data_IF_339514658227
#
_entry.id   IF_339514658227
#
_cell.length_a   1.000
_cell.length_b   1.000
_cell.length_c   1.000
_cell.angle_alpha   90.00
_cell.angle_beta   90.00
_cell.angle_gamma   90.00
#
_symmetry.space_group_name_H-M   'P 1'
#
loop_
_entity.id
_entity.type
_entity.pdbx_description
1 polymer ?
#
# COMPACT_ATOMS: atom_id res chain seq x y z
N UNK A 1 5.81 -2.22 -22.80
CA UNK A 1 4.76 -2.60 -23.06
C UNK A 1 4.43 -0.97 -22.54
N UNK A 2 3.12 -0.07 -22.42
CA UNK A 2 2.47 0.74 -21.78
C UNK A 2 2.77 0.85 -20.81
N UNK A 3 3.06 1.61 -19.53
CA UNK A 3 3.14 1.12 -18.08
C UNK A 3 3.92 0.76 -17.67
N UNK A 4 4.91 0.60 -18.30
CA UNK A 4 6.45 -0.21 -18.01
C UNK A 4 7.06 0.82 -16.87
N UNK A 5 8.02 0.02 -15.86
CA UNK A 5 9.28 0.53 -15.01
C UNK A 5 10.15 0.28 -15.71
N UNK A 6 11.34 0.90 -15.43
CA UNK A 6 12.68 0.59 -15.99
C UNK A 6 12.98 -0.52 -15.28
N UNK A 7 14.09 -2.04 -15.93
CA UNK A 7 14.13 -2.67 -15.19
C UNK A 7 15.62 -2.58 -13.98
N UNK A 8 16.11 -1.69 -14.68
CA UNK A 8 17.72 -1.00 -13.73
C UNK A 8 16.63 -0.74 -12.06
N UNK A 9 15.65 -0.13 -12.22
CA UNK A 9 15.16 0.44 -10.88
C UNK A 9 14.19 -0.51 -9.80
N UNK A 10 14.38 -2.44 -10.19
CA UNK A 10 14.09 -3.24 -9.47
C UNK A 10 15.52 -4.01 -8.75
N UNK A 11 16.97 -3.05 -9.09
CA UNK A 11 18.05 -3.57 -8.86
C UNK A 11 18.54 -2.63 -8.37
N UNK A 12 18.42 -1.33 -8.61
CA UNK A 12 19.15 -0.46 -8.04
C UNK A 12 18.72 -0.39 -6.31
N UNK A 13 18.14 -0.65 -5.77
CA UNK A 13 17.88 -0.36 -4.53
C UNK A 13 17.45 -1.56 -3.52
N UNK A 14 18.43 -2.52 -3.78
CA UNK A 14 18.69 -3.77 -2.73
C UNK A 14 17.52 -4.25 -2.19
N UNK A 15 15.99 -3.56 -2.58
CA UNK A 15 15.22 -3.99 -1.45
C UNK A 15 14.59 -5.13 -1.21
N UNK A 16 14.68 -5.49 -0.18
CA UNK A 16 13.82 -7.34 0.17
C UNK A 16 12.74 -6.69 0.10
N UNK A 17 12.02 -7.28 -1.15
CA UNK A 17 10.75 -6.57 -1.62
C UNK A 17 11.03 -5.21 -1.42
N UNK A 18 10.36 -4.62 -2.38
CA UNK A 18 9.61 -3.11 -2.56
C UNK A 18 8.39 -3.01 -1.06
N UNK A 19 9.45 -1.79 -0.40
CA UNK A 19 8.30 -1.96 0.60
C UNK A 19 6.98 -1.12 0.59
N UNK A 20 5.93 -1.66 1.24
CA UNK A 20 4.42 -1.60 0.69
C UNK A 20 4.13 0.25 0.22
N UNK A 21 5.31 1.48 1.00
CA UNK A 21 5.31 2.43 0.77
C UNK A 21 5.40 3.08 -0.44
N UNK A 22 5.71 1.97 -1.64
CA UNK A 22 5.67 1.98 -3.52
C UNK A 22 4.45 1.46 -4.00
N UNK A 23 3.31 1.16 -3.53
CA UNK A 23 2.10 -0.07 -3.61
C UNK A 23 1.09 0.85 -3.73
N UNK A 24 0.32 0.86 -4.37
CA UNK A 24 -0.80 1.54 -3.96
C UNK A 24 -2.09 0.43 -4.00
N UNK A 25 -1.54 -0.55 -4.71
CA UNK A 25 -2.64 -1.75 -5.23
C UNK A 25 -3.36 -2.41 -3.84
N UNK A 26 -2.21 -3.13 -2.91
CA UNK A 26 -2.68 -4.09 -1.70
C UNK A 26 -1.97 -3.69 -1.00
N UNK A 27 -2.49 -3.72 0.19
CA UNK A 27 -2.07 -4.02 1.79
C UNK A 27 -2.08 -5.32 2.29
N UNK A 28 -0.89 -6.12 2.15
CA UNK A 28 -0.60 -7.30 2.88
C UNK A 28 0.08 -7.15 4.36
N UNK A 29 0.06 -7.63 5.50
CA UNK A 29 0.93 -7.27 6.70
C UNK A 29 1.24 -9.13 7.05
N UNK A 30 2.58 -9.36 7.18
CA UNK A 30 3.23 -10.55 7.05
C UNK A 30 4.07 -10.95 8.15
N UNK A 31 3.41 -11.95 9.24
CA UNK A 31 3.99 -12.18 10.80
C UNK A 31 5.60 -11.68 11.06
N UNK A 32 6.32 -11.99 10.34
CA UNK A 32 7.97 -11.35 10.13
C UNK A 32 8.35 -9.68 9.91
N UNK A 33 7.08 -9.19 9.91
CA UNK A 33 7.11 -7.36 9.64
C UNK A 33 6.92 -6.66 10.89
N UNK A 34 7.64 -6.08 11.08
CA UNK A 34 7.78 -5.10 13.03
C UNK A 34 7.13 -3.80 13.01
N UNK A 35 6.38 -3.31 11.50
CA UNK A 35 5.64 -1.94 11.43
C UNK A 35 4.38 -1.94 11.77
N UNK A 36 4.16 -2.89 11.95
CA UNK A 36 2.44 -3.18 12.43
C UNK A 36 2.36 -4.30 12.88
N UNK A 37 1.27 -4.61 14.30
CA UNK A 37 1.08 -5.86 14.72
C UNK A 37 -0.40 -6.22 14.07
N UNK A 38 -0.27 -7.37 13.66
CA UNK A 38 -1.94 -8.06 13.34
C UNK A 38 -2.12 -8.37 14.86
N UNK A 39 -3.58 -7.23 14.72
CA UNK A 39 -4.46 -6.95 15.89
C UNK A 39 -4.63 -7.86 16.30
N UNK A 40 -5.65 -8.63 15.26
CA UNK A 40 -6.34 -10.18 15.42
C UNK A 40 -5.53 -11.50 15.85
N UNK A 41 -4.19 -11.26 15.67
CA UNK A 41 -3.58 -12.29 16.11
C UNK A 41 -3.58 -13.99 15.35
N UNK A 42 -4.37 -13.17 14.17
CA UNK A 42 -4.45 -14.70 13.39
C UNK A 42 -4.07 -14.37 11.89
N UNK A 43 -3.08 -15.91 11.71
CA UNK A 43 -2.35 -16.01 10.45
C UNK A 43 -2.67 -17.05 9.86
N UNK A 44 -2.57 -16.99 8.07
CA UNK A 44 -2.78 -18.18 7.45
C UNK A 44 -2.16 -18.08 6.33
N UNK A 45 -1.12 -18.80 6.56
CA UNK A 45 0.32 -18.83 5.54
C UNK A 45 1.19 -17.61 5.70
N UNK A 46 1.37 -17.23 7.07
CA UNK A 46 2.15 -16.22 7.91
C UNK A 46 1.38 -14.64 7.23
N UNK A 47 0.45 -14.57 6.25
CA UNK A 47 0.11 -13.29 6.08
C UNK A 47 -1.28 -13.12 6.71
N UNK A 48 -1.26 -11.86 7.92
CA UNK A 48 -2.23 -11.71 8.93
C UNK A 48 -3.69 -11.40 7.89
N UNK A 49 -5.03 -12.08 8.69
CA UNK A 49 -6.51 -11.95 8.79
C UNK A 49 -7.01 -10.98 9.70
N UNK A 50 -6.98 -9.99 8.88
CA UNK A 50 -7.75 -8.74 9.96
C UNK A 50 -8.75 -8.78 10.42
N UNK A 51 -9.09 -8.31 11.33
CA UNK A 51 -10.30 -8.31 12.42
C UNK A 51 -10.95 -6.97 12.43
N UNK A 52 -11.88 -6.83 13.46
CA UNK A 52 -12.45 -5.62 14.12
C UNK A 52 -11.12 -4.63 14.39
N UNK A 53 -10.51 -4.90 15.41
CA UNK A 53 -9.36 -4.30 16.27
C UNK A 53 -8.19 -3.90 14.74
N UNK A 54 -8.44 -4.30 14.05
CA UNK A 54 -7.30 -3.70 12.76
C UNK A 54 -7.81 -2.65 12.24
N UNK A 55 -9.45 -1.96 12.21
CA UNK A 55 -9.73 -1.11 11.42
C UNK A 55 -9.54 0.00 11.72
N UNK A 56 -9.24 0.59 12.79
CA UNK A 56 -8.06 2.42 13.39
C UNK A 56 -7.26 2.11 12.37
N UNK A 57 -6.42 1.32 12.52
CA UNK A 57 -5.15 1.11 11.30
C UNK A 57 -5.52 1.20 9.25
N UNK A 58 -6.40 0.00 9.43
CA UNK A 58 -6.88 -0.43 7.88
C UNK A 58 -7.66 1.07 7.20
N UNK A 59 -8.32 2.25 8.22
CA UNK A 59 -8.80 2.86 7.66
C UNK A 59 -7.80 4.04 7.37
N UNK A 60 -6.67 3.99 7.72
CA UNK A 60 -5.28 5.20 7.47
C UNK A 60 -4.53 4.53 5.97
N UNK A 61 -4.73 3.76 5.54
CA UNK A 61 -3.52 2.75 4.85
C UNK A 61 -3.79 3.54 3.38
N UNK A 62 -2.45 3.86 2.96
CA UNK A 62 -3.13 4.80 1.31
C UNK A 62 -3.14 3.34 0.08
N UNK A 63 -3.59 2.14 0.51
CA UNK A 63 -4.01 1.21 -0.05
C UNK A 63 -4.98 0.63 -0.22
N UNK A 64 -5.30 0.43 -1.92
CA UNK A 64 -6.63 0.46 -2.51
C UNK A 64 -7.71 -0.88 -1.77
N UNK A 65 -6.71 -1.71 -1.64
CA UNK A 65 -7.08 -3.04 -1.17
C UNK A 65 -6.57 -3.74 -0.19
N UNK A 66 -6.96 -4.62 0.74
CA UNK A 66 -6.34 -5.46 1.89
C UNK A 66 -6.33 -6.40 1.88
N UNK A 67 -5.44 -7.00 2.39
CA UNK A 67 -5.63 -8.54 2.24
C UNK A 67 -4.60 -8.96 3.69
N UNK A 68 -5.07 -10.18 4.67
CA UNK A 68 -6.66 -10.82 3.94
C UNK A 68 -8.09 -10.59 4.54
N UNK A 69 -9.08 -10.98 4.20
CA UNK A 69 -10.05 -10.73 5.13
C UNK A 69 -10.83 -11.81 5.17
N UNK A 70 -11.34 -12.23 5.87
CA UNK A 70 -11.99 -14.03 5.62
C UNK A 70 -13.68 -13.72 6.81
N UNK A 71 -14.60 -14.31 5.88
CA UNK A 71 -16.12 -14.07 6.67
C UNK A 71 -16.24 -15.11 7.45
N UNK A 72 -15.22 -16.12 7.76
CA UNK A 72 -15.48 -17.11 8.77
C UNK A 72 -14.44 -17.15 9.83
N UNK A 73 -13.66 -15.94 9.72
CA UNK A 73 -12.41 -15.17 11.07
C UNK A 73 -13.41 -13.94 11.78
N UNK A 74 -13.93 -12.92 10.40
CA UNK A 74 -14.27 -11.84 11.37
C UNK A 74 -15.53 -10.92 10.15
N UNK A 75 -16.48 -12.12 9.76
CA UNK A 75 -17.25 -10.53 9.03
C UNK A 75 -17.53 -9.77 9.86
N UNK A 76 -17.45 -9.14 10.97
CA UNK A 76 -17.80 -7.50 11.31
C UNK A 76 -16.36 -6.70 11.04
N UNK A 77 -15.36 -7.34 10.59
CA UNK A 77 -14.58 -6.66 9.89
C UNK A 77 -14.71 -6.32 8.59
N UNK A 78 -15.65 -7.12 7.63
CA UNK A 78 -15.80 -6.97 6.53
C UNK A 78 -17.26 -6.19 6.33
N UNK A 79 -18.24 -6.30 7.33
CA UNK A 79 -19.17 -5.47 7.11
C UNK A 79 -18.77 -3.70 7.43
N UNK A 80 -17.44 -3.43 9.10
CA UNK A 80 -17.40 -2.31 8.93
C UNK A 80 -16.76 -1.68 7.88
N UNK A 81 -15.91 -1.95 7.25
CA UNK A 81 -15.67 -2.00 6.25
C UNK A 81 -16.34 -1.21 5.07
N UNK A 82 -16.84 -2.11 4.64
CA UNK A 82 -18.29 -1.55 4.39
C UNK A 82 -19.25 -0.15 4.66
N UNK A 83 -19.37 0.20 5.17
CA UNK A 83 -20.10 0.91 5.94
C UNK A 83 -19.32 1.77 5.78
N UNK A 84 -17.50 2.28 6.36
CA UNK A 84 -16.96 3.41 6.41
C UNK A 84 -16.57 3.23 4.84
N UNK A 85 -16.45 2.74 3.71
CA UNK A 85 -16.76 2.99 2.46
C UNK A 85 -17.96 3.85 1.65
N UNK A 86 -18.71 3.09 2.49
CA UNK A 86 -20.35 3.61 2.14
C UNK A 86 -20.66 5.42 2.61
N UNK A 87 -19.85 5.62 3.79
CA UNK A 87 -20.49 6.91 4.72
C UNK A 87 -19.34 7.77 4.16
N UNK A 88 -18.22 7.03 3.27
CA UNK A 88 -17.09 8.22 3.30
C UNK A 88 -17.82 8.70 1.55
N UNK A 89 -18.44 8.00 0.79
CA UNK A 89 -18.94 8.21 -0.50
C UNK A 89 -20.43 8.77 -0.64
N UNK A 90 -21.16 8.29 0.41
CA UNK A 90 -22.78 9.11 0.25
C UNK A 90 -22.76 10.03 1.14
N UNK A 91 -22.79 9.78 2.44
CA UNK A 91 -22.72 10.74 2.87
C UNK A 91 -21.53 12.07 3.10
N UNK A 92 -20.18 11.87 2.73
CA UNK A 92 -19.16 12.28 2.66
C UNK A 92 -18.35 12.77 3.36
N UNK A 93 -18.44 11.37 4.34
CA UNK A 93 -17.39 11.81 5.95
C UNK A 93 -15.92 11.77 5.49
N UNK A 94 -15.62 12.73 6.24
CA UNK A 94 -14.14 13.18 5.60
C UNK A 94 -13.47 12.76 7.35
N UNK A 95 -13.03 11.69 7.50
CA UNK A 95 -12.31 10.64 8.42
C UNK A 95 -10.67 10.93 8.10
N UNK A 96 -10.51 10.12 6.74
CA UNK A 96 -9.34 9.68 6.61
C UNK A 96 -9.21 10.38 5.07
N UNK A 97 -8.56 11.70 5.27
CA UNK A 97 -8.98 12.28 3.71
C UNK A 97 -7.26 11.87 3.06
N UNK A 98 -7.54 11.86 1.30
CA UNK A 98 -7.23 11.14 0.64
C UNK A 98 -5.53 12.05 0.26
N UNK A 99 -4.76 11.26 0.92
CA UNK A 99 -2.70 11.82 0.72
C UNK A 99 -2.83 11.79 -0.85
N UNK A 100 -3.30 12.90 -1.11
CA UNK A 100 -3.17 12.83 -2.89
C UNK A 100 -1.07 12.85 -3.41
N UNK A 101 -0.84 12.96 -2.44
CA UNK A 101 0.67 13.47 -2.54
C UNK A 101 1.68 11.99 -2.36
N UNK A 102 1.05 11.11 -2.28
CA UNK A 102 1.03 9.45 -2.24
C UNK A 102 1.89 9.38 -3.68
N UNK A 103 -0.07 9.36 -4.27
CA UNK A 103 -0.23 8.65 -5.43
C UNK A 103 0.26 9.60 -6.21
N UNK A 104 0.52 10.83 -6.44
CA UNK A 104 1.30 11.68 -7.21
C UNK A 104 2.66 11.57 -7.06
N UNK A 105 3.47 11.25 -6.03
CA UNK A 105 4.64 10.70 -6.31
C UNK A 105 5.26 9.52 -6.31
N UNK A 106 4.00 8.50 -6.92
CA UNK A 106 4.50 7.07 -7.37
C UNK A 106 5.38 7.11 -8.18
N UNK A 107 6.38 6.05 -8.20
CA UNK A 107 7.30 5.67 -8.85
C UNK A 107 6.94 5.84 -10.41
N UNK A 108 5.63 5.20 -11.29
CA UNK A 108 5.23 4.86 -12.18
C UNK A 108 4.31 6.41 -13.41
N UNK A 109 3.99 7.22 -11.93
CA UNK A 109 3.23 8.26 -12.14
C UNK A 109 4.52 9.64 -12.32
N UNK A 110 5.09 9.36 -11.76
CA UNK A 110 6.28 10.52 -11.96
C UNK A 110 7.21 9.96 -13.47
N UNK A 111 7.52 8.93 -13.34
CA UNK A 111 8.10 8.17 -15.33
C UNK A 111 6.99 8.48 -16.27
N UNK A 112 6.01 8.86 -16.11
CA UNK A 112 4.88 8.54 -17.27
C UNK A 112 4.29 10.28 -16.99
N UNK A 113 4.36 11.12 -16.12
CA UNK A 113 4.83 12.64 -16.50
C UNK A 113 5.60 13.02 -17.13
N UNK A 114 6.74 12.05 -17.27
CA UNK A 114 8.67 12.41 -17.83
C UNK A 114 8.32 12.33 -19.18
N UNK A 115 7.76 10.99 -19.25
CA UNK A 115 7.99 10.33 -20.63
C UNK A 115 7.08 11.20 -21.65
N UNK A 116 5.79 11.99 -20.82
CA UNK A 116 4.82 12.37 -21.85
C UNK A 116 5.50 14.14 -22.22
N UNK A 117 6.52 14.64 -21.29
CA UNK A 117 7.26 15.93 -22.13
C UNK A 117 8.60 15.45 -22.57
N UNK A 118 9.23 14.42 -22.01
CA UNK A 118 10.13 14.24 -23.23
C UNK A 118 10.22 12.64 -23.01
N UNK A 119 10.37 11.80 -24.37
CA UNK A 119 10.31 10.04 -24.14
C UNK A 119 11.76 9.88 -23.94
N UNK A 120 12.62 10.38 -24.27
CA UNK A 120 14.42 10.22 -23.70
C UNK A 120 14.70 10.05 -22.09
N UNK A 121 13.14 10.68 -21.53
CA UNK A 121 13.12 10.54 -20.11
C UNK A 121 13.28 8.85 -19.57
N UNK A 122 12.92 8.08 -19.80
CA UNK A 122 13.11 6.71 -19.52
C UNK A 122 14.24 6.36 -18.95
N UNK A 123 15.27 6.45 -19.91
CA UNK A 123 16.67 6.24 -19.97
C UNK A 123 17.47 6.84 -18.46
N UNK A 124 16.68 8.07 -18.19
CA UNK A 124 17.71 9.19 -17.11
C UNK A 124 16.38 9.19 -16.22
N UNK A 125 15.15 8.66 -16.12
CA UNK A 125 14.54 8.89 -14.70
C UNK A 125 15.27 7.68 -13.39
N UNK A 126 15.42 8.52 -12.52
CA UNK A 126 16.13 8.50 -11.42
C UNK A 126 15.20 7.73 -9.95
N UNK A 127 15.57 6.23 -10.09
CA UNK A 127 14.81 5.73 -9.83
C UNK A 127 14.86 5.56 -7.81
N UNK A 128 13.41 5.47 -7.16
CA UNK A 128 13.04 5.99 -6.43
C UNK A 128 13.96 5.00 -5.24
N UNK A 129 14.77 5.76 -4.12
CA UNK A 129 15.97 4.94 -3.18
C UNK A 129 14.56 4.70 -2.01
N UNK A 130 14.78 3.51 -1.89
CA UNK A 130 13.84 2.90 -0.46
C UNK A 130 14.98 2.94 0.55
N UNK A 131 14.80 3.67 1.61
CA UNK A 131 15.20 3.88 2.74
C UNK A 131 15.12 2.71 3.73
N UNK A 132 15.96 1.37 3.66
CA UNK A 132 16.06 0.59 4.16
C UNK A 132 15.49 0.93 5.89
N UNK A 133 14.14 0.65 6.45
CA UNK A 133 14.22 1.29 7.79
C UNK A 133 14.79 0.81 8.28
N UNK A 134 15.67 1.33 9.43
CA UNK A 134 16.34 0.93 10.53
C UNK A 134 15.51 0.14 11.54
N UNK A 135 15.76 -1.11 11.41
CA UNK A 135 15.45 -1.57 12.73
C UNK A 135 16.24 -1.06 13.47
N UNK A 136 15.49 -0.90 14.71
CA UNK A 136 15.84 -0.40 15.55
C UNK A 136 15.66 -1.81 16.66
N UNK A 137 16.78 -2.32 17.39
CA UNK A 137 16.39 -3.28 18.34
C UNK A 137 16.25 -3.39 19.26
#
# INVERSE_FOLDING_TARGET
MPGQYPERCLWENEAPAPSNHLFATRFDHWKWWTFYSCRSNVYRHDACVFGIEDLPYLAAVHHIMENKLMPEIDYGAISCIGELLYNRTHYGLEDHPLDHSIYENLPNVRLHKGMQADPSYFDRFECPKISAAKSEK
#
